data_IF_207914287777
#
_entry.id   IF_207914287777
#
_cell.length_a   1.000
_cell.length_b   1.000
_cell.length_c   1.000
_cell.angle_alpha   90.00
_cell.angle_beta   90.00
_cell.angle_gamma   90.00
#
_symmetry.space_group_name_H-M   'P 1'
#
loop_
_entity.id
_entity.type
_entity.pdbx_description
1 polymer ?
#
# COMPACT_ATOMS: atom_id res chain seq x y z
N UNK A 1 -15.45 -26.02 10.06
CA UNK A 1 -15.91 -26.66 11.58
C UNK A 1 -14.86 -27.73 12.51
N UNK A 2 -14.42 -28.47 11.50
CA UNK A 2 -13.48 -29.75 11.92
C UNK A 2 -12.12 -29.01 12.44
N UNK A 3 -11.65 -27.88 11.75
CA UNK A 3 -10.34 -27.45 12.45
C UNK A 3 -10.38 -26.75 13.84
N UNK A 4 -11.77 -25.76 13.83
CA UNK A 4 -12.19 -25.20 15.04
C UNK A 4 -12.37 -26.12 16.24
N UNK A 5 -12.33 -27.08 15.63
CA UNK A 5 -12.99 -28.44 17.09
C UNK A 5 -11.62 -28.81 17.91
N UNK A 6 -10.56 -28.70 16.73
CA UNK A 6 -9.17 -29.45 17.60
C UNK A 6 -7.91 -28.21 17.80
N UNK A 7 -8.16 -26.93 17.68
CA UNK A 7 -7.65 -25.20 17.88
C UNK A 7 -7.84 -25.03 19.20
N UNK A 8 -6.98 -24.64 19.91
CA UNK A 8 -6.84 -24.31 20.98
C UNK A 8 -8.11 -23.19 21.21
N UNK A 9 -8.84 -23.01 22.28
CA UNK A 9 -9.43 -21.90 22.55
C UNK A 9 -8.84 -20.63 22.61
N UNK A 10 -9.11 -19.33 21.76
CA UNK A 10 -8.70 -18.44 21.73
C UNK A 10 -9.65 -17.11 22.09
N UNK A 11 -9.50 -16.39 23.62
CA UNK A 11 -10.57 -15.54 23.60
C UNK A 11 -10.64 -14.52 23.20
N UNK A 12 -9.84 -14.21 22.53
CA UNK A 12 -9.69 -12.95 21.54
C UNK A 12 -10.86 -13.21 19.85
N UNK A 13 -10.36 -14.55 19.48
CA UNK A 13 -10.96 -14.66 18.46
C UNK A 13 -12.19 -14.57 18.48
N UNK A 14 -12.74 -13.94 17.27
CA UNK A 14 -14.89 -13.79 16.92
C UNK A 14 -14.57 -13.00 16.50
N UNK A 15 -16.12 -12.97 15.49
CA UNK A 15 -16.21 -11.63 14.40
C UNK A 15 -16.84 -10.43 15.66
N UNK A 16 -16.55 -9.34 14.66
CA UNK A 16 -16.95 -7.98 15.01
C UNK A 16 -18.14 -7.70 15.70
N UNK A 17 -18.11 -7.06 16.27
CA UNK A 17 -19.40 -6.37 17.26
C UNK A 17 -20.14 -5.90 16.01
N UNK A 18 -21.70 -6.30 16.26
CA UNK A 18 -22.28 -5.80 15.23
C UNK A 18 -22.86 -4.59 15.39
N UNK A 19 -22.41 -4.27 16.27
CA UNK A 19 -22.69 -2.48 16.33
C UNK A 19 -21.31 -1.63 15.42
N UNK A 20 -20.24 -2.28 15.26
CA UNK A 20 -19.15 -1.73 14.66
C UNK A 20 -19.81 -1.75 13.24
N UNK A 21 -20.30 -2.54 12.65
CA UNK A 21 -20.43 -3.21 11.08
C UNK A 21 -21.24 -1.87 10.23
N UNK A 22 -20.68 -1.85 9.13
CA UNK A 22 -20.93 -0.59 8.49
C UNK A 22 -22.59 -1.08 7.77
N UNK A 23 -23.48 0.07 8.08
CA UNK A 23 -25.11 -0.36 7.12
C UNK A 23 -24.83 -0.22 5.86
N UNK A 24 -24.18 1.10 5.37
CA UNK A 24 -24.32 1.41 4.15
C UNK A 24 -22.81 1.92 3.56
N UNK A 25 -21.78 1.34 3.23
CA UNK A 25 -20.83 1.05 2.56
C UNK A 25 -20.84 2.50 1.90
N UNK A 26 -20.30 3.29 1.87
CA UNK A 26 -19.67 4.56 1.02
C UNK A 26 -19.36 4.10 0.01
N UNK A 27 -19.21 4.75 -1.80
CA UNK A 27 -18.91 4.56 -2.68
C UNK A 27 -17.79 5.70 -3.12
N UNK A 28 -16.51 4.68 -3.24
CA UNK A 28 -15.33 5.39 -3.07
C UNK A 28 -15.10 5.28 -4.51
N UNK A 29 -15.63 5.46 -5.59
CA UNK A 29 -15.26 5.23 -6.59
C UNK A 29 -14.41 4.52 -6.93
N UNK A 30 -14.03 3.11 -7.06
CA UNK A 30 -12.66 2.09 -6.97
C UNK A 30 -12.77 1.70 -8.07
N UNK A 31 -14.17 1.04 -8.74
CA UNK A 31 -14.75 0.86 -10.02
C UNK A 31 -14.64 1.69 -10.94
N UNK A 32 -13.76 1.17 -12.69
CA UNK A 32 -13.90 1.80 -13.79
C UNK A 32 -13.83 0.78 -14.84
N UNK A 33 -15.11 1.45 -14.92
CA UNK A 33 -15.96 -0.30 -16.20
C UNK A 33 -14.78 0.14 -17.90
N UNK A 34 -13.73 0.75 -17.73
CA UNK A 34 -12.98 0.53 -18.78
C UNK A 34 -12.86 -0.86 -19.50
N UNK A 35 -12.91 -1.42 -20.22
CA UNK A 35 -12.69 -2.50 -21.36
C UNK A 35 -11.46 -2.03 -21.55
N UNK A 36 -10.20 -2.66 -21.78
CA UNK A 36 -8.47 -2.68 -22.17
C UNK A 36 -8.44 -3.67 -22.96
N UNK A 37 -8.11 -3.60 -23.67
CA UNK A 37 -8.01 -5.02 -25.16
C UNK A 37 -6.35 -5.25 -24.40
N UNK A 38 -6.00 -6.58 -25.26
CA UNK A 38 -4.39 -6.94 -24.97
C UNK A 38 -3.88 -6.64 -25.78
N UNK A 39 -4.08 -5.33 -26.86
CA UNK A 39 -3.34 -5.34 -27.63
C UNK A 39 -3.46 -3.82 -27.84
N UNK A 40 -4.44 -2.67 -27.01
CA UNK A 40 -3.84 -1.47 -26.19
C UNK A 40 -2.64 -1.69 -24.80
N UNK A 41 -2.96 -2.83 -24.11
CA UNK A 41 -1.75 -3.00 -23.24
C UNK A 41 -0.42 -3.50 -23.87
N UNK A 42 -0.62 -3.91 -25.12
CA UNK A 42 0.75 -4.26 -25.67
C UNK A 42 1.22 -2.86 -26.37
N UNK A 43 0.60 -1.96 -26.87
CA UNK A 43 0.65 -1.32 -27.43
C UNK A 43 1.31 -0.14 -26.29
N UNK A 44 0.60 0.12 -25.40
CA UNK A 44 0.93 0.98 -24.27
C UNK A 44 2.78 0.62 -23.47
N UNK A 45 2.46 -0.61 -23.22
CA UNK A 45 4.37 -1.34 -23.48
C UNK A 45 5.23 -0.91 -23.87
N UNK A 46 4.65 -0.84 -25.29
CA UNK A 46 5.59 -0.43 -26.54
C UNK A 46 6.16 0.95 -26.76
N UNK A 47 5.20 1.96 -26.04
CA UNK A 47 5.12 2.87 -26.52
C UNK A 47 6.42 3.35 -25.30
N UNK A 48 6.31 3.12 -23.83
CA UNK A 48 6.65 3.25 -23.07
C UNK A 48 8.45 2.74 -23.16
N UNK A 49 8.58 1.34 -23.82
CA UNK A 49 9.84 1.04 -23.77
C UNK A 49 10.62 1.93 -24.74
N UNK A 50 10.13 2.44 -26.11
CA UNK A 50 10.72 2.97 -27.15
C UNK A 50 10.71 4.33 -26.49
N UNK A 51 10.04 5.08 -25.55
CA UNK A 51 10.08 6.27 -25.46
C UNK A 51 11.48 6.40 -24.09
N UNK A 52 11.53 4.91 -23.61
CA UNK A 52 12.76 4.71 -22.55
C UNK A 52 14.13 4.51 -23.68
N UNK A 53 14.38 3.58 -24.09
CA UNK A 53 14.97 3.39 -25.48
C UNK A 53 15.68 4.88 -26.22
N UNK A 54 14.38 5.79 -26.79
CA UNK A 54 14.98 7.20 -26.97
C UNK A 54 16.13 7.88 -25.77
N UNK A 55 16.16 7.83 -24.58
CA UNK A 55 16.54 8.56 -23.74
C UNK A 55 18.22 8.13 -24.18
N UNK A 56 19.02 9.54 -24.19
CA UNK A 56 20.66 9.64 -24.27
C UNK A 56 21.23 8.60 -23.13
N UNK A 57 22.37 7.84 -23.98
CA UNK A 57 22.53 7.05 -22.70
C UNK A 57 22.45 5.49 -22.35
N UNK A 58 20.31 5.31 -22.28
CA UNK A 58 20.01 4.10 -22.33
C UNK A 58 20.75 3.32 -23.49
N UNK A 59 20.99 1.75 -22.96
CA UNK A 59 21.40 0.81 -24.15
C UNK A 59 20.83 -0.38 -23.93
N UNK A 60 19.95 -0.52 -23.57
CA UNK A 60 19.21 -1.66 -23.28
C UNK A 60 17.98 -2.00 -22.65
N UNK A 61 16.96 -2.23 -22.95
CA UNK A 61 15.82 -2.50 -22.02
C UNK A 61 15.57 -4.08 -20.65
N UNK A 62 15.14 -3.43 -19.96
CA UNK A 62 14.36 -4.74 -18.94
C UNK A 62 13.38 -5.23 -18.94
N UNK A 63 12.60 -4.46 -20.02
CA UNK A 63 11.49 -4.79 -20.11
C UNK A 63 9.87 -3.80 -20.03
N UNK A 64 8.84 -3.53 -20.23
CA UNK A 64 8.08 -2.94 -20.73
C UNK A 64 6.77 -3.71 -20.38
N UNK A 65 5.38 -3.37 -19.31
CA UNK A 65 4.36 -3.83 -18.74
C UNK A 65 3.26 -3.32 -19.19
N UNK A 66 2.10 -3.05 -18.89
CA UNK A 66 1.03 -2.63 -18.85
C UNK A 66 -0.40 -3.81 -18.38
N UNK A 67 -0.96 -3.57 -17.48
CA UNK A 67 -2.39 -4.47 -16.76
C UNK A 67 -3.25 -4.00 -16.66
N UNK A 68 -4.20 -4.60 -17.34
CA UNK A 68 -5.72 -4.32 -16.34
C UNK A 68 -6.01 -5.59 -15.37
N UNK A 69 -6.64 -5.05 -14.29
CA UNK A 69 -7.23 -5.76 -13.78
C UNK A 69 -7.91 -5.72 -12.73
N UNK A 70 -9.66 -6.31 -11.65
CA UNK A 70 -10.02 -6.03 -10.68
C UNK A 70 -9.84 -6.90 -10.07
N UNK A 71 -10.38 -6.74 -8.81
CA UNK A 71 -10.33 -8.02 -7.40
C UNK A 71 -12.05 -6.84 -6.46
N UNK A 72 -11.79 -7.59 -5.44
CA UNK A 72 -12.88 -7.55 -4.56
C UNK A 72 -13.07 -8.20 -3.68
N UNK A 73 -13.96 -8.03 -2.43
CA UNK A 73 -14.83 -8.39 -1.89
C UNK A 73 -15.78 -8.77 -1.13
N UNK A 74 -16.57 -10.07 -0.81
CA UNK A 74 -17.82 -10.32 -0.55
C UNK A 74 -17.32 -10.85 0.42
N UNK A 75 -18.12 -10.41 1.52
CA UNK A 75 -18.29 -10.72 3.09
C UNK A 75 -19.58 -10.89 3.55
N UNK A 76 -19.50 -12.15 4.15
CA UNK A 76 -20.72 -12.46 4.66
C UNK A 76 -20.49 -13.14 6.44
N UNK A 77 -21.23 -12.99 7.18
CA UNK A 77 -20.92 -13.36 8.65
C UNK A 77 -22.57 -13.90 9.38
N UNK A 78 -22.33 -14.95 10.07
CA UNK A 78 -23.27 -15.43 10.69
C UNK A 78 -24.27 -14.20 11.76
N UNK A 79 -23.39 -13.16 12.00
CA UNK A 79 -24.73 -11.71 12.43
C UNK A 79 -25.20 -11.04 11.56
N UNK A 80 -25.13 -11.33 10.48
CA UNK A 80 -26.62 -10.79 9.09
C UNK A 80 -26.04 -10.22 8.29
N UNK A 81 -24.23 -9.92 8.50
CA UNK A 81 -23.61 -8.78 7.49
C UNK A 81 -23.47 -9.42 6.63
N UNK A 82 -23.82 -8.68 5.26
CA UNK A 82 -23.63 -8.99 3.80
C UNK A 82 -23.28 -7.83 3.54
N UNK A 83 -22.43 -7.55 3.11
CA UNK A 83 -21.31 -6.32 2.29
C UNK A 83 -20.62 -6.60 1.26
N UNK A 84 -20.46 -5.97 0.06
CA UNK A 84 -19.36 -6.20 -1.45
C UNK A 84 -18.69 -4.93 -1.47
N UNK A 85 -17.85 -4.83 -2.04
CA UNK A 85 -17.45 -3.87 -2.83
C UNK A 85 -16.28 -4.54 -4.42
N UNK A 86 -15.88 -3.93 -5.06
CA UNK A 86 -15.07 -4.10 -6.61
C UNK A 86 -13.87 -3.19 -6.31
N UNK A 87 -12.96 -3.11 -6.85
CA UNK A 87 -12.14 -2.32 -7.50
C UNK A 87 -11.50 -2.79 -8.25
N UNK A 88 -11.17 -1.91 -9.24
CA UNK A 88 -10.13 -1.88 -11.09
C UNK A 88 -8.64 -1.45 -10.14
N UNK A 89 -7.72 -1.67 -11.54
CA UNK A 89 -6.79 -2.13 -11.19
C UNK A 89 -5.88 -1.69 -12.13
N UNK A 90 -5.12 -0.78 -12.75
CA UNK A 90 -4.91 -0.41 -13.90
C UNK A 90 -3.36 -0.31 -13.73
N UNK A 91 -2.08 -0.58 -14.47
CA UNK A 91 -0.32 -0.17 -14.38
C UNK A 91 0.20 0.19 -15.53
N UNK A 92 1.20 0.46 -15.84
CA UNK A 92 2.13 0.39 -16.56
C UNK A 92 3.33 0.72 -16.00
N UNK A 93 4.33 0.01 -16.28
CA UNK A 93 5.78 0.52 -15.65
C UNK A 93 6.76 0.02 -16.67
N UNK A 94 7.81 0.65 -17.09
CA UNK A 94 9.34 -0.06 -17.89
C UNK A 94 10.26 0.14 -16.59
N UNK A 95 11.38 -0.49 -17.01
CA UNK A 95 12.71 -0.42 -17.11
C UNK A 95 13.91 -0.98 -17.71
N UNK A 96 14.53 0.04 -17.64
CA UNK A 96 15.69 -0.01 -18.64
C UNK A 96 17.11 0.06 -18.14
N UNK A 97 18.01 -0.16 -18.56
CA UNK A 97 19.38 -0.17 -18.34
C UNK A 97 20.01 0.49 -19.24
N UNK A 98 20.70 1.40 -18.43
CA UNK A 98 21.81 2.77 -18.96
C UNK A 98 23.44 2.16 -18.71
N UNK A 99 24.11 2.88 -19.74
CA UNK A 99 25.83 2.24 -19.82
C UNK A 99 25.87 1.16 -20.23
N UNK A 100 27.25 0.58 -20.28
CA UNK A 100 28.03 -0.58 -20.83
C UNK A 100 28.72 -1.26 -19.61
N UNK A 101 29.59 -2.25 -20.34
CA UNK A 101 30.37 -3.48 -19.58
C UNK A 101 29.80 -3.51 -17.90
N UNK A 102 31.22 -3.08 -17.26
CA UNK A 102 30.97 -3.07 -15.60
C UNK A 102 30.46 -1.70 -14.99
N UNK A 103 29.81 -0.55 -16.07
CA UNK A 103 29.22 0.91 -15.90
C UNK A 103 27.86 0.92 -16.06
N UNK A 104 26.84 -0.50 -16.06
CA UNK A 104 25.64 -0.50 -16.54
C UNK A 104 24.95 -0.28 -15.27
N UNK A 105 23.49 0.07 -14.91
CA UNK A 105 23.05 1.19 -14.48
C UNK A 105 21.62 0.77 -14.51
N UNK A 106 20.37 0.29 -13.37
CA UNK A 106 19.28 0.24 -14.28
C UNK A 106 18.37 0.98 -13.58
N UNK A 107 17.37 1.27 -13.81
CA UNK A 107 16.20 1.89 -12.97
C UNK A 107 14.80 2.14 -13.52
N UNK A 108 13.71 2.26 -13.04
CA UNK A 108 12.31 1.80 -13.53
C UNK A 108 11.69 3.08 -13.12
N UNK A 109 10.45 3.37 -13.88
CA UNK A 109 9.09 4.18 -13.53
C UNK A 109 8.00 3.75 -13.78
N UNK A 110 7.00 3.80 -13.25
CA UNK A 110 5.63 3.23 -13.05
C UNK A 110 4.26 3.99 -12.94
N UNK A 111 3.38 3.91 -13.27
CA UNK A 111 1.90 4.11 -12.72
C UNK A 111 0.41 3.32 -12.61
N UNK A 112 -0.08 3.41 -11.49
CA UNK A 112 -0.84 2.27 -10.85
C UNK A 112 -2.08 3.33 -10.37
N UNK A 113 -2.96 3.16 -10.58
CA UNK A 113 -4.46 3.70 -10.91
C UNK A 113 -5.95 2.82 -10.52
N UNK A 114 -6.62 3.26 -10.11
CA UNK A 114 -8.14 2.57 -10.31
C UNK A 114 -8.45 2.79 -11.35
N UNK A 115 -8.59 4.00 -12.03
CA UNK A 115 -9.06 4.42 -13.00
C UNK A 115 -8.32 4.52 -14.07
N UNK A 116 -8.24 4.00 -15.63
CA UNK A 116 -7.79 4.05 -16.65
C UNK A 116 -6.88 5.40 -17.42
N UNK A 117 -8.05 6.22 -16.70
CA UNK A 117 -8.18 7.70 -17.44
C UNK A 117 -6.76 8.53 -16.42
N UNK A 118 -7.14 7.83 -15.63
CA UNK A 118 -5.73 8.74 -14.18
C UNK A 118 -4.16 8.42 -14.55
N UNK A 119 -4.07 7.21 -15.36
CA UNK A 119 -2.70 6.91 -15.75
C UNK A 119 -2.21 8.09 -16.66
N UNK A 120 -0.77 7.82 -15.54
CA UNK A 120 0.28 8.46 -16.33
C UNK A 120 0.59 7.97 -18.23
N UNK A 121 0.82 8.90 -18.66
CA UNK A 121 1.33 8.28 -20.85
C UNK A 121 2.12 7.78 -20.21
N UNK A 122 1.82 6.29 -21.50
CA UNK A 122 3.37 5.66 -21.57
C UNK A 122 4.44 6.19 -22.11
N UNK A 123 4.39 7.38 -22.86
CA UNK A 123 6.08 7.74 -22.89
C UNK A 123 6.47 8.72 -22.01
N UNK A 124 5.45 9.12 -20.92
CA UNK A 124 5.90 9.75 -19.56
C UNK A 124 6.76 8.69 -18.62
N UNK A 125 6.12 7.64 -19.03
CA UNK A 125 6.90 6.66 -17.70
C UNK A 125 7.86 6.13 -18.08
N UNK A 126 7.97 6.36 -19.78
CA UNK A 126 9.17 5.42 -20.43
C UNK A 126 10.10 6.45 -20.27
N UNK A 127 10.17 7.87 -20.42
CA UNK A 127 11.15 8.98 -20.24
C UNK A 127 11.92 8.99 -19.16
N UNK A 128 10.82 8.75 -18.06
CA UNK A 128 11.27 9.43 -16.74
C UNK A 128 12.38 7.91 -16.23
N UNK A 129 11.88 6.62 -16.77
CA UNK A 129 12.92 5.16 -16.53
C UNK A 129 14.09 5.35 -16.81
N UNK A 130 13.73 5.64 -18.59
CA UNK A 130 14.97 6.24 -18.64
C UNK A 130 16.30 7.71 -18.41
N UNK A 131 16.00 8.48 -18.28
CA UNK A 131 16.11 9.84 -17.38
C UNK A 131 16.90 9.31 -15.79
N UNK A 132 16.02 8.62 -15.58
CA UNK A 132 16.40 7.81 -13.94
C UNK A 132 17.61 6.88 -14.11
N UNK A 133 17.59 5.88 -14.81
CA UNK A 133 18.63 5.68 -15.26
C UNK A 133 20.04 5.26 -15.78
N UNK A 134 19.62 6.85 -17.08
CA UNK A 134 21.07 7.62 -17.32
C UNK A 134 21.66 8.37 -16.04
N UNK A 135 20.89 8.73 -15.17
CA UNK A 135 21.39 9.36 -13.89
C UNK A 135 22.24 8.98 -13.55
N UNK A 136 22.13 7.91 -13.20
CA UNK A 136 22.79 6.51 -12.31
C UNK A 136 23.88 6.34 -12.41
N UNK A 137 24.61 7.13 -13.97
CA UNK A 137 25.68 6.69 -14.54
C UNK A 137 27.11 7.60 -13.95
N UNK A 138 28.11 7.00 -13.63
CA UNK A 138 29.04 7.60 -13.17
C UNK A 138 28.75 7.78 -11.25
N UNK A 139 28.13 6.93 -10.71
CA UNK A 139 28.05 7.14 -9.35
C UNK A 139 29.56 6.65 -8.83
N UNK A 140 29.72 7.28 -7.49
CA UNK A 140 31.21 7.54 -6.94
C UNK A 140 30.41 6.66 -5.62
N UNK A 141 31.34 5.95 -4.98
CA UNK A 141 31.52 5.60 -3.49
C UNK A 141 31.34 6.66 -2.72
N UNK A 142 30.43 6.98 -1.49
CA UNK A 142 30.55 8.54 -0.50
C UNK A 142 31.69 7.41 0.47
N UNK A 143 32.31 8.54 0.93
CA UNK A 143 32.53 8.17 2.06
C UNK A 143 32.24 7.94 3.03
N UNK A 144 32.80 7.02 4.05
CA UNK A 144 32.32 6.78 5.22
C UNK A 144 32.17 7.46 6.19
N UNK A 145 30.93 8.21 7.07
CA UNK A 145 30.83 9.21 8.02
C UNK A 145 29.58 9.28 8.53
N UNK A 146 29.08 10.37 9.10
CA UNK A 146 27.71 10.87 9.26
C UNK A 146 27.61 12.07 8.47
N UNK A 147 26.51 11.45 7.46
CA UNK A 147 25.99 12.82 6.53
C UNK A 147 24.74 13.28 6.77
N UNK A 148 24.06 14.66 6.24
CA UNK A 148 23.13 14.72 6.27
C UNK A 148 22.04 14.16 5.04
N UNK A 149 21.19 13.16 4.98
CA UNK A 149 20.56 12.47 4.19
C UNK A 149 18.96 13.46 3.93
N UNK A 150 19.00 13.33 2.16
CA UNK A 150 17.55 13.99 1.86
C UNK A 150 17.17 12.85 1.43
N UNK A 151 15.91 12.35 1.84
CA UNK A 151 15.23 10.84 1.01
C UNK A 151 14.25 11.62 -0.28
N UNK A 152 14.19 11.38 -1.11
CA UNK A 152 13.68 11.59 -2.37
C UNK A 152 12.17 10.56 -2.13
N UNK A 153 11.02 11.99 -2.49
CA UNK A 153 10.07 11.82 -2.26
C UNK A 153 9.21 9.72 -2.09
N UNK A 154 9.51 9.09 -3.53
CA UNK A 154 9.84 7.96 -3.49
C UNK A 154 10.54 6.75 -2.65
N UNK A 155 11.27 7.35 -2.35
CA UNK A 155 12.06 6.21 -1.21
C UNK A 155 11.47 6.56 0.12
N UNK A 156 11.26 7.65 0.32
CA UNK A 156 11.19 8.46 1.53
C UNK A 156 9.41 7.16 2.03
N UNK A 157 8.75 7.23 1.33
CA UNK A 157 7.67 6.04 1.28
C UNK A 157 8.13 4.84 2.16
N UNK A 158 9.31 4.07 1.97
CA UNK A 158 9.56 3.08 2.95
C UNK A 158 9.93 3.64 4.59
N UNK A 159 10.13 4.88 4.60
CA UNK A 159 9.70 5.05 6.12
C UNK A 159 8.27 4.92 6.75
N UNK A 160 7.24 5.63 5.90
CA UNK A 160 6.22 5.20 6.27
C UNK A 160 5.69 3.73 6.38
N UNK A 161 6.07 2.72 5.39
CA UNK A 161 6.22 1.30 6.03
C UNK A 161 6.36 1.02 6.79
N UNK A 162 7.82 1.48 7.49
CA UNK A 162 8.65 0.71 8.59
C UNK A 162 7.65 1.19 10.22
N UNK A 163 7.72 2.20 9.93
CA UNK A 163 6.00 2.90 10.64
C UNK A 163 5.19 1.95 11.12
N UNK A 164 4.40 1.92 9.77
CA UNK A 164 3.32 0.68 9.67
C UNK A 164 3.34 -0.18 10.12
N UNK A 165 4.42 -1.12 9.91
CA UNK A 165 5.05 -2.42 10.48
C UNK A 165 5.01 -2.32 12.39
N UNK A 166 5.87 -1.29 12.71
CA UNK A 166 5.94 -0.94 14.25
C UNK A 166 4.85 -0.71 15.05
N UNK A 167 3.74 0.16 14.31
CA UNK A 167 2.23 0.45 14.72
C UNK A 167 1.46 -0.40 14.66
N UNK A 168 1.70 -1.80 14.24
CA UNK A 168 0.87 -2.49 13.88
C UNK A 168 0.91 -3.29 15.04
N UNK A 169 -0.60 -3.33 15.30
CA UNK A 169 -1.62 -4.18 16.79
C UNK A 169 -0.60 -5.56 17.43
N UNK A 170 -0.94 -6.41 16.12
CA UNK A 170 -0.48 -7.90 15.91
C UNK A 170 1.12 -8.05 16.93
N UNK A 171 1.97 -6.89 16.32
CA UNK A 171 3.42 -7.10 16.82
C UNK A 171 3.35 -6.32 18.13
N UNK A 172 2.48 -5.62 18.66
CA UNK A 172 2.41 -4.64 19.60
C UNK A 172 1.74 -5.64 20.81
N UNK A 173 0.99 -6.50 20.32
CA UNK A 173 0.42 -7.51 21.34
C UNK A 173 1.05 -8.64 21.82
N UNK A 174 2.12 -8.96 20.66
CA UNK A 174 3.15 -9.73 20.63
C UNK A 174 4.27 -9.46 21.27
N UNK A 175 4.37 -8.41 21.32
CA UNK A 175 5.30 -7.45 22.21
C UNK A 175 6.57 -7.70 21.39
N UNK A 176 6.86 -7.82 19.96
CA UNK A 176 7.94 -7.91 18.94
C UNK A 176 8.25 -6.26 18.59
N UNK A 177 7.18 -5.37 18.85
CA UNK A 177 7.14 -3.89 18.16
C UNK A 177 8.23 -3.13 18.97
N UNK A 178 9.21 -2.13 18.20
CA UNK A 178 9.93 -1.47 19.41
C UNK A 178 9.32 -0.16 19.92
N UNK A 179 7.91 -0.17 18.96
CA UNK A 179 7.30 1.47 19.97
C UNK A 179 6.08 0.50 20.87
N UNK A 180 5.84 -0.26 20.53
CA UNK A 180 4.71 -1.53 21.78
C UNK A 180 4.62 -0.56 22.79
N UNK A 181 5.26 0.43 24.02
CA UNK A 181 5.59 1.19 25.18
C UNK A 181 5.31 2.19 24.43
N UNK A 182 5.33 2.86 23.10
CA UNK A 182 4.98 4.24 23.13
C UNK A 182 4.16 5.32 22.91
N UNK A 183 2.51 4.78 22.94
CA UNK A 183 1.45 5.69 23.08
C UNK A 183 1.44 6.70 23.75
N UNK A 184 1.10 7.56 23.03
CA UNK A 184 0.49 9.45 23.75
C UNK A 184 2.58 9.96 23.67
N UNK A 185 3.03 9.19 22.95
CA UNK A 185 4.85 9.21 23.33
C UNK A 185 5.03 10.19 21.96
N UNK A 186 6.23 11.38 22.06
CA UNK A 186 6.94 11.32 21.02
C UNK A 186 8.13 10.55 20.73
N UNK A 187 7.42 10.28 18.82
CA UNK A 187 8.33 9.54 18.20
C UNK A 187 8.83 9.77 17.03
N UNK A 188 8.45 11.16 16.59
CA UNK A 188 9.15 12.06 15.53
C UNK A 188 9.29 13.46 15.89
N UNK A 189 10.01 14.27 14.78
CA UNK A 189 10.18 15.54 14.83
C UNK A 189 8.41 16.44 15.38
N UNK A 190 8.15 17.11 15.97
CA UNK A 190 6.94 18.11 15.65
C UNK A 190 6.31 18.60 14.39
N UNK A 191 7.54 18.40 13.82
CA UNK A 191 6.95 19.00 12.06
C UNK A 191 6.21 17.58 11.32
N UNK A 192 6.11 16.53 12.19
CA UNK A 192 5.37 15.16 11.64
C UNK A 192 4.55 14.52 12.08
N UNK A 193 3.30 14.49 10.81
CA UNK A 193 2.41 14.10 11.15
C UNK A 193 1.98 13.05 9.98
N UNK A 194 1.12 11.67 10.39
CA UNK A 194 1.16 10.76 9.61
C UNK A 194 -0.42 10.17 9.77
N UNK A 195 -0.94 10.04 8.84
CA UNK A 195 -2.50 9.79 8.39
C UNK A 195 -2.88 8.68 7.59
N UNK A 196 -3.92 7.98 8.62
CA UNK A 196 -4.24 6.88 7.35
C UNK A 196 -5.87 6.83 7.04
N UNK A 197 -5.99 6.64 5.95
CA UNK A 197 -7.35 7.39 5.58
C UNK A 197 -7.92 6.06 4.72
N UNK A 198 -8.98 5.76 5.13
CA UNK A 198 -9.75 4.47 4.56
C UNK A 198 -10.83 4.49 3.45
N UNK A 199 -10.85 5.45 3.51
CA UNK A 199 -12.36 6.45 2.79
C UNK A 199 -12.11 7.00 1.70
N UNK A 200 -10.57 7.77 1.43
CA UNK A 200 -9.97 7.88 0.22
C UNK A 200 -10.98 7.92 -1.20
N UNK A 201 -11.48 8.80 -1.99
CA UNK A 201 -11.91 8.58 -2.93
C UNK A 201 -10.48 7.90 -4.54
N UNK A 202 -10.95 6.71 -5.01
CA UNK A 202 -9.99 6.40 -6.06
C UNK A 202 -8.96 6.05 -5.45
N UNK A 203 -8.57 5.90 -3.75
CA UNK A 203 -7.06 5.43 -2.98
C UNK A 203 -6.71 3.70 -3.64
N UNK A 204 -6.01 3.63 -3.56
CA UNK A 204 -5.14 2.39 -4.23
C UNK A 204 -5.30 1.14 -2.88
N UNK A 205 -5.44 1.75 -1.46
CA UNK A 205 -5.41 0.95 -0.24
C UNK A 205 -7.08 1.32 0.13
N UNK A 206 -7.49 1.96 -0.55
CA UNK A 206 -9.26 2.55 -0.04
C UNK A 206 -9.48 1.25 -0.04
N UNK A 207 -10.91 1.37 0.88
CA UNK A 207 -11.97 0.00 1.11
C UNK A 207 -12.68 0.32 2.09
N UNK A 208 -14.56 0.54 1.62
CA UNK A 208 -15.74 1.05 2.15
C UNK A 208 -15.80 0.17 3.31
N UNK A 209 -15.26 -1.14 3.61
CA UNK A 209 -15.05 -1.70 5.06
C UNK A 209 -14.18 -2.31 5.45
N UNK A 210 -13.74 -3.33 6.30
CA UNK A 210 -12.52 -3.82 5.64
C UNK A 210 -12.99 -5.32 6.23
N UNK A 211 -11.68 -5.86 6.53
CA UNK A 211 -12.07 -7.59 6.05
C UNK A 211 -13.16 -8.24 7.50
N UNK A 212 -13.59 -7.50 8.29
CA UNK A 212 -14.32 -7.57 9.45
C UNK A 212 -15.72 -7.35 9.37
N UNK A 213 -15.89 -6.12 8.11
CA UNK A 213 -17.17 -5.63 7.89
C UNK A 213 -17.42 -4.28 8.37
N UNK A 214 -16.48 -3.73 9.22
CA UNK A 214 -15.84 -2.44 9.64
C UNK A 214 -15.56 -1.30 9.28
N UNK A 215 -16.00 -0.18 9.46
CA UNK A 215 -15.82 1.20 8.59
C UNK A 215 -14.55 1.52 9.53
N UNK A 216 -13.24 1.90 8.47
CA UNK A 216 -12.89 2.57 9.34
C UNK A 216 -12.88 4.49 8.90
N UNK A 217 -11.84 4.80 9.60
CA UNK A 217 -11.98 6.32 9.68
C UNK A 217 -10.88 6.63 9.74
N UNK A 218 -10.64 8.23 9.10
CA UNK A 218 -9.59 8.82 8.75
C UNK A 218 -9.02 9.19 10.45
N UNK A 219 -7.95 8.63 10.61
CA UNK A 219 -6.83 8.41 11.61
C UNK A 219 -5.43 9.41 11.89
N UNK A 220 -5.22 10.39 12.92
CA UNK A 220 -4.09 10.95 12.75
C UNK A 220 -3.15 9.68 13.25
N UNK A 221 -2.41 8.90 12.54
CA UNK A 221 -1.80 8.00 13.15
C UNK A 221 -0.54 8.41 13.97
N UNK A 222 0.33 9.35 13.95
CA UNK A 222 1.09 10.26 14.60
C UNK A 222 0.35 12.03 14.57
N UNK A 223 0.90 12.44 16.10
CA UNK A 223 0.33 13.69 15.29
C UNK A 223 1.20 14.76 16.04
N UNK A 224 2.17 15.64 15.27
CA UNK A 224 2.90 16.54 15.90
C UNK A 224 4.40 15.57 16.19
N UNK A 225 4.45 14.53 15.72
CA UNK A 225 5.25 13.90 16.10
C UNK A 225 5.07 12.81 17.65
N UNK A 226 3.78 12.51 17.97
CA UNK A 226 3.14 11.91 19.19
C UNK A 226 2.30 10.71 18.36
N UNK A 227 2.87 9.63 18.91
CA UNK A 227 1.67 8.16 18.45
C UNK A 227 0.44 8.28 18.98
N UNK A 228 -0.37 8.34 18.46
CA UNK A 228 -2.11 7.96 18.51
C UNK A 228 -2.40 6.89 18.42
N UNK A 229 -2.24 5.95 17.40
CA UNK A 229 -2.69 4.94 17.38
C UNK A 229 -2.21 3.67 17.08
N UNK A 230 -2.48 2.26 17.02
CA UNK A 230 -2.11 1.42 16.66
C UNK A 230 -3.21 1.33 15.59
N UNK A 231 -2.17 0.19 14.59
CA UNK A 231 -3.69 -0.69 13.71
C UNK A 231 -4.36 -2.28 14.08
N UNK A 232 -5.45 -1.87 14.09
CA UNK A 232 -6.44 -3.01 15.05
C UNK A 232 -7.27 -3.78 13.97
N UNK A 233 -7.35 -5.01 13.98
CA UNK A 233 -8.59 -5.82 13.50
C UNK A 233 -8.90 -6.45 15.32
N UNK A 234 -10.00 -6.45 14.62
CA UNK A 234 -11.27 -7.16 15.85
C UNK A 234 -10.25 -7.87 17.16
N UNK A 235 -9.66 -8.78 16.52
CA UNK A 235 -8.72 -10.12 17.52
C UNK A 235 -8.08 -9.54 18.70
N UNK A 236 -6.91 -8.56 17.78
CA UNK A 236 -5.80 -7.86 18.17
C UNK A 236 -6.40 -6.89 19.38
N UNK A 237 -7.22 -6.18 18.62
CA UNK A 237 -7.96 -4.75 19.68
C UNK A 237 -8.19 -5.66 20.72
N UNK A 238 -9.11 -6.64 21.11
CA UNK A 238 -9.72 -7.56 22.17
C UNK A 238 -8.51 -7.90 22.76
N UNK A 239 -7.05 -8.33 22.53
CA UNK A 239 -6.33 -9.18 22.83
C UNK A 239 -5.38 -7.74 23.35
N UNK A 240 -5.15 -6.78 23.39
CA UNK A 240 -5.00 -5.09 23.84
C UNK A 240 -6.24 -4.32 24.52
N UNK A 241 -7.22 -4.79 25.20
CA UNK A 241 -7.99 -4.40 25.97
C UNK A 241 -8.80 -2.90 25.16
N UNK A 242 -8.44 -2.79 23.67
CA UNK A 242 -9.31 -2.13 22.44
C UNK A 242 -9.87 -2.09 21.80
N UNK A 243 -10.51 -1.47 21.00
CA UNK A 243 -12.04 -1.33 20.37
C UNK A 243 -11.21 -1.30 18.71
N UNK A 244 -11.34 -2.52 18.09
CA UNK A 244 -10.72 -2.14 16.46
C UNK A 244 -11.01 -0.74 15.64
N UNK A 245 -10.29 -0.37 14.86
CA UNK A 245 -10.37 0.94 13.92
C UNK A 245 -10.93 0.32 12.22
N UNK A 246 -11.29 -0.69 11.99
CA UNK A 246 -11.25 -0.62 10.60
C UNK A 246 -10.05 -1.20 10.03
N UNK A 247 -8.81 -1.54 10.29
CA UNK A 247 -7.81 -2.01 9.83
C UNK A 247 -7.90 -3.80 9.83
N UNK A 248 -8.23 -4.44 9.81
CA UNK A 248 -8.47 -5.88 9.98
C UNK A 248 -8.43 -5.69 8.41
N UNK A 249 -7.12 -6.60 7.63
CA UNK A 249 -6.71 -7.01 6.77
C UNK A 249 -7.39 -8.68 6.27
N UNK A 250 -8.34 -8.94 5.69
CA UNK A 250 -8.25 -10.67 5.12
C UNK A 250 -7.71 -11.06 4.00
N UNK A 251 -6.75 -12.05 4.53
CA UNK A 251 -5.90 -13.24 3.66
C UNK A 251 -6.58 -14.90 4.12
N UNK A 252 -7.34 -15.34 2.89
CA UNK A 252 -8.32 -16.32 3.58
C UNK A 252 -8.99 -16.50 4.61
N UNK A 253 -8.69 -17.63 5.71
CA UNK A 253 -9.20 -17.53 6.39
C UNK A 253 -8.73 -16.64 8.13
N UNK A 254 -7.91 -15.82 7.66
CA UNK A 254 -6.95 -14.98 8.68
C UNK A 254 -7.49 -13.47 8.56
N UNK A 255 -7.62 -12.78 9.66
CA UNK A 255 -7.06 -11.11 9.87
C UNK A 255 -6.20 -11.03 10.45
N UNK A 256 -5.56 -9.62 9.64
CA UNK A 256 -4.25 -9.25 10.65
C UNK A 256 -4.38 -7.67 10.36
N UNK A 257 -4.27 -6.70 11.47
CA UNK A 257 -4.30 -5.02 10.99
C UNK A 257 -2.91 -4.92 9.81
N UNK A 258 -3.55 -4.32 9.02
CA UNK A 258 -2.75 -3.70 7.70
C UNK A 258 -3.06 -1.97 7.72
N UNK A 259 -2.27 -1.46 7.61
CA UNK A 259 -2.67 0.14 7.03
C UNK A 259 -3.46 -0.06 6.03
N UNK A 260 -4.12 1.38 5.30
CA UNK A 260 -4.90 2.13 4.41
C UNK A 260 -4.22 2.74 3.37
N UNK A 261 -4.79 3.71 3.04
CA UNK A 261 -3.92 4.94 2.15
C UNK A 261 -3.07 6.27 3.78
N UNK A 262 -1.77 5.35 3.65
CA UNK A 262 -0.45 5.78 5.12
C UNK A 262 0.09 7.33 3.99
N UNK A 263 -0.30 8.13 4.58
CA UNK A 263 0.95 9.16 4.15
C UNK A 263 1.34 10.05 5.30
#
# INVERSE_FOLDING_TARGET
>A
VAMAKVSPEDPYQGLADPALLVKKPRDLDLFDPTEVSADQLKEAALAAEAAALAVKGVTNSAGSGASAGLGGLVLATSHGFVGHYVASRFSRSTSVIAGEGTGMERDYEFSSRQHFSDLDAPEDIGRKAGERAARRIGARKAATGPVDVVFDPRVARGIAGHLAGAINGASVARKTSFLRDMMGKQVAAAAITVTDEPLRLRGQASRPFDGEGVEGERLLMVEKGILNHWFLSTSVARELGLTTNGRGSRNGSSVSPSSTNLA
#
